data_IF_615748098073
#
_entry.id   IF_615748098073
#
_cell.length_a   1.000
_cell.length_b   1.000
_cell.length_c   1.000
_cell.angle_alpha   90.00
_cell.angle_beta   90.00
_cell.angle_gamma   90.00
#
_symmetry.space_group_name_H-M   'P 1'
#
loop_
_entity.id
_entity.type
_entity.pdbx_description
1 polymer ?
#
# COMPACT_ATOMS: atom_id res chain seq x y z
N UNK A 1 7.44 -14.68 40.14
CA UNK A 1 6.48 -13.95 39.63
C UNK A 1 6.38 -14.44 37.80
N UNK A 2 5.18 -14.04 37.91
CA UNK A 2 4.66 -14.25 36.35
C UNK A 2 3.95 -12.78 35.63
N UNK A 3 4.25 -13.07 34.35
CA UNK A 3 3.40 -11.75 33.52
C UNK A 3 2.69 -12.86 32.62
N UNK A 4 1.67 -11.58 31.90
CA UNK A 4 1.05 -12.06 31.06
C UNK A 4 1.66 -12.27 29.65
N UNK A 5 1.90 -12.77 28.59
CA UNK A 5 2.47 -12.86 27.51
C UNK A 5 1.20 -12.96 26.36
N UNK A 6 1.12 -12.13 25.38
CA UNK A 6 0.05 -12.04 24.52
C UNK A 6 0.18 -13.38 23.43
N UNK A 7 1.26 -14.07 23.44
CA UNK A 7 1.29 -14.86 22.33
C UNK A 7 1.25 -16.51 23.17
N UNK A 8 1.83 -16.53 24.53
CA UNK A 8 2.16 -17.72 25.10
C UNK A 8 1.27 -17.96 26.06
N UNK A 9 0.63 -17.31 26.77
CA UNK A 9 -0.47 -16.69 28.23
C UNK A 9 0.60 -16.56 29.23
N UNK A 10 0.38 -17.09 30.29
CA UNK A 10 0.65 -16.74 31.47
C UNK A 10 2.34 -17.31 31.19
N UNK A 11 3.57 -16.54 32.02
CA UNK A 11 4.61 -17.11 31.64
C UNK A 11 5.64 -16.73 32.78
N UNK A 12 7.00 -16.79 32.98
CA UNK A 12 7.87 -16.35 34.28
C UNK A 12 8.15 -14.57 33.67
N UNK A 13 8.50 -14.45 34.87
CA UNK A 13 8.51 -12.86 34.57
C UNK A 13 9.84 -12.48 33.85
N UNK A 14 10.79 -13.73 33.55
CA UNK A 14 11.91 -13.22 32.59
C UNK A 14 12.14 -13.54 31.11
N UNK A 15 10.43 -14.68 30.94
CA UNK A 15 10.44 -15.17 29.79
C UNK A 15 10.92 -14.11 28.80
N UNK A 16 11.42 -14.74 27.71
CA UNK A 16 11.46 -13.76 26.59
C UNK A 16 10.63 -14.71 25.08
N UNK A 17 9.51 -14.25 24.77
CA UNK A 17 8.46 -14.74 23.23
C UNK A 17 9.37 -14.72 22.12
N UNK A 18 9.58 -16.36 21.74
CA UNK A 18 9.99 -16.83 20.07
C UNK A 18 8.79 -16.43 19.46
N UNK A 19 7.67 -15.96 19.76
CA UNK A 19 6.82 -15.06 18.72
C UNK A 19 6.47 -13.88 19.07
N UNK A 20 7.12 -13.29 19.71
CA UNK A 20 7.28 -11.81 19.61
C UNK A 20 7.97 -10.95 18.29
N UNK A 21 7.80 -9.64 17.67
CA UNK A 21 8.82 -9.35 17.20
C UNK A 21 9.08 -8.47 17.50
N UNK A 22 9.69 -8.43 18.80
CA UNK A 22 10.10 -7.15 19.36
C UNK A 22 11.50 -6.91 18.70
N UNK A 23 11.94 -7.55 18.11
CA UNK A 23 13.56 -7.50 17.69
C UNK A 23 13.56 -6.97 16.52
N UNK A 24 12.40 -6.68 15.90
CA UNK A 24 12.07 -5.83 14.85
C UNK A 24 12.66 -4.21 14.74
N UNK A 25 13.65 -3.93 14.47
CA UNK A 25 14.18 -2.29 14.70
C UNK A 25 13.34 -1.59 13.52
N UNK A 26 12.96 -0.67 13.97
CA UNK A 26 11.68 0.69 13.61
C UNK A 26 12.49 0.77 12.19
N UNK A 27 12.17 0.64 10.98
CA UNK A 27 12.46 0.81 9.97
C UNK A 27 12.47 2.33 9.26
N UNK A 28 13.03 2.87 8.45
CA UNK A 28 12.80 4.11 7.76
C UNK A 28 11.41 4.01 7.21
N UNK A 29 10.86 3.07 6.40
CA UNK A 29 9.80 2.58 6.33
C UNK A 29 8.58 2.46 6.95
N UNK A 30 8.95 1.97 8.20
CA UNK A 30 7.88 1.94 9.59
C UNK A 30 7.46 3.56 9.43
N UNK A 31 8.36 4.48 9.71
CA UNK A 31 8.80 5.83 9.86
C UNK A 31 7.58 6.43 9.19
N UNK A 32 8.36 6.31 8.22
CA UNK A 32 7.09 6.74 6.80
C UNK A 32 5.86 6.76 6.55
N UNK A 33 5.56 5.21 7.04
CA UNK A 33 4.39 5.31 6.89
C UNK A 33 3.56 6.15 8.08
N UNK A 34 3.75 6.45 8.92
CA UNK A 34 3.40 7.17 10.03
C UNK A 34 3.48 9.14 10.16
N UNK A 35 3.88 9.15 8.60
CA UNK A 35 4.27 10.62 8.84
C UNK A 35 3.25 11.24 8.24
N UNK A 36 2.39 12.24 8.53
CA UNK A 36 1.78 13.19 7.67
C UNK A 36 1.94 13.32 6.19
N UNK A 37 2.47 13.65 6.20
CA UNK A 37 2.98 13.81 3.93
C UNK A 37 2.71 12.49 3.72
N UNK A 38 2.59 11.50 4.44
CA UNK A 38 2.31 10.14 3.75
C UNK A 38 0.61 9.45 3.64
N UNK A 39 0.32 10.21 5.12
CA UNK A 39 -1.38 10.22 5.37
C UNK A 39 -2.42 11.22 3.84
N UNK A 40 -1.41 12.32 4.42
CA UNK A 40 -1.85 12.91 2.89
C UNK A 40 -1.58 12.69 1.18
N UNK A 41 -0.68 12.15 1.46
CA UNK A 41 -0.41 11.54 0.17
C UNK A 41 -1.67 10.42 -0.66
N UNK A 42 -1.71 9.46 0.77
CA UNK A 42 -2.74 8.30 0.02
C UNK A 42 -3.65 9.31 -0.06
N UNK A 43 -4.20 10.29 1.00
CA UNK A 43 -5.45 10.80 0.23
C UNK A 43 -5.85 11.38 -0.93
N UNK A 44 -4.81 11.78 -1.49
CA UNK A 44 -4.54 12.75 -2.98
C UNK A 44 -4.59 11.48 -3.74
N UNK A 45 -3.86 10.39 -3.69
CA UNK A 45 -4.19 9.33 -4.76
C UNK A 45 -5.38 8.49 -4.67
N UNK A 46 -5.93 8.57 -3.53
CA UNK A 46 -7.75 7.50 -3.15
C UNK A 46 -8.13 8.78 -4.17
N UNK A 47 -8.43 9.81 -4.01
CA UNK A 47 -8.86 11.37 -4.67
C UNK A 47 -8.96 11.10 -6.20
N UNK A 48 -7.94 10.94 -6.39
CA UNK A 48 -7.20 10.77 -8.15
C UNK A 48 -7.75 9.77 -8.69
N UNK A 49 -7.90 8.73 -7.87
CA UNK A 49 -8.66 7.20 -8.57
C UNK A 49 -10.36 7.21 -8.11
N UNK A 50 -10.91 8.26 -7.57
CA UNK A 50 -12.07 8.58 -7.27
C UNK A 50 -12.24 7.34 -6.57
N UNK A 51 -11.60 7.03 -5.34
CA UNK A 51 -11.66 6.11 -4.45
C UNK A 51 -12.53 5.12 -4.73
N UNK A 52 -11.96 4.09 -5.94
CA UNK A 52 -12.29 3.07 -6.73
C UNK A 52 -11.06 2.56 -6.88
N UNK A 53 -10.68 0.76 -6.75
CA UNK A 53 -9.94 0.13 -7.31
C UNK A 53 -9.21 0.43 -8.35
N UNK A 54 -8.14 0.67 -9.07
CA UNK A 54 -8.73 0.94 -10.27
C UNK A 54 -7.80 -0.39 -11.38
N UNK A 55 -7.63 -1.78 -10.65
CA UNK A 55 -7.47 -2.68 -11.50
C UNK A 55 -9.20 -3.05 -11.85
N UNK A 56 -9.71 -3.43 -10.46
CA UNK A 56 -11.36 -3.30 -10.63
C UNK A 56 -12.22 -2.61 -11.32
N UNK A 57 -11.97 -1.53 -11.56
CA UNK A 57 -12.66 -0.74 -12.72
C UNK A 57 -12.58 -1.34 -13.60
N UNK A 58 -11.11 -1.23 -14.66
CA UNK A 58 -10.65 -1.82 -15.40
C UNK A 58 -11.23 -3.74 -15.93
N UNK A 59 -12.10 -4.29 -15.12
CA UNK A 59 -12.34 -5.49 -15.44
C UNK A 59 -11.29 -6.60 -15.38
N UNK A 60 -10.20 -6.38 -14.42
CA UNK A 60 -9.06 -7.45 -15.02
C UNK A 60 -8.67 -7.84 -13.50
N UNK A 61 -7.95 -9.20 -14.10
CA UNK A 61 -7.79 -9.80 -12.99
C UNK A 61 -8.80 -10.90 -12.05
N UNK A 62 -9.81 -11.25 -12.55
CA UNK A 62 -10.94 -12.03 -11.43
C UNK A 62 -11.48 -11.03 -10.67
N UNK A 63 -11.61 -9.60 -11.35
CA UNK A 63 -12.59 -8.70 -10.73
C UNK A 63 -14.19 -9.19 -10.30
N UNK A 64 -14.82 -8.65 -8.83
CA UNK A 64 -16.02 -9.46 -8.71
C UNK A 64 -16.62 -7.99 -8.74
N UNK A 65 -16.10 -7.22 -8.50
CA UNK A 65 -16.71 -5.66 -8.21
C UNK A 65 -16.33 -4.53 -9.28
N UNK A 66 -16.94 -4.14 -10.32
CA UNK A 66 -16.05 -3.14 -10.79
C UNK A 66 -15.68 -1.65 -9.99
N UNK A 67 -16.94 -1.78 -9.46
CA UNK A 67 -17.02 -0.39 -8.65
C UNK A 67 -16.68 -0.38 -6.91
N UNK A 68 -15.35 -1.07 -7.14
CA UNK A 68 -15.16 -1.63 -5.59
C UNK A 68 -14.48 -0.56 -4.94
N UNK A 69 -15.35 0.18 -3.57
CA UNK A 69 -14.71 1.32 -3.08
C UNK A 69 -14.53 0.82 -1.45
N UNK A 70 -14.40 -0.29 -1.67
CA UNK A 70 -14.01 -1.25 -0.08
C UNK A 70 -12.65 -1.86 0.35
N UNK A 71 -11.90 -1.85 1.23
CA UNK A 71 -10.89 -2.31 1.25
C UNK A 71 -9.35 -1.65 0.80
N UNK A 72 -9.84 -0.66 0.42
CA UNK A 72 -8.58 0.33 -0.52
C UNK A 72 -7.61 0.50 0.16
N UNK A 73 -6.55 -0.12 -0.67
CA UNK A 73 -5.13 0.74 -0.20
C UNK A 73 -4.41 1.68 -1.23
N UNK A 74 -3.59 1.99 -0.84
CA UNK A 74 -2.06 2.92 -1.83
C UNK A 74 -1.39 2.14 -2.09
N UNK A 75 -0.66 1.50 -3.35
CA UNK A 75 0.27 0.65 -3.26
C UNK A 75 1.51 1.51 -4.29
N UNK A 76 2.51 1.13 -3.95
CA UNK A 76 3.80 1.53 -4.14
C UNK A 76 4.53 0.51 -5.48
N UNK A 77 4.28 0.77 -6.89
CA UNK A 77 4.67 -0.07 -7.67
C UNK A 77 6.06 -0.33 -7.75
N UNK A 78 6.74 0.77 -7.72
CA UNK A 78 8.37 0.39 -7.02
C UNK A 78 8.26 0.15 -5.39
N UNK A 79 9.13 -0.77 -4.74
CA UNK A 79 8.88 -0.97 -3.40
C UNK A 79 9.23 -0.21 -2.49
N UNK A 80 9.06 0.36 -1.35
CA UNK A 80 10.27 1.22 -0.54
C UNK A 80 11.14 0.68 -0.43
N UNK A 81 11.66 -0.58 -0.25
CA UNK A 81 12.63 -0.77 -0.11
C UNK A 81 13.72 -1.10 -1.11
N UNK A 82 13.27 -1.19 -2.35
CA UNK A 82 13.90 -0.69 -3.64
C UNK A 82 14.66 0.27 -4.42
N UNK A 83 13.71 1.43 -3.67
CA UNK A 83 13.45 3.00 -4.16
C UNK A 83 13.17 3.91 -3.38
N UNK A 84 13.90 4.03 -1.92
CA UNK A 84 12.70 4.60 -1.07
C UNK A 84 12.46 6.35 -1.26
N UNK A 85 13.12 6.74 -2.36
CA UNK A 85 12.68 8.04 -2.94
C UNK A 85 11.91 8.21 -3.90
N UNK A 86 11.23 7.51 -4.63
CA UNK A 86 9.36 7.08 -5.13
C UNK A 86 8.72 7.31 -4.03
N UNK A 87 9.14 7.32 -3.00
CA UNK A 87 7.93 6.88 -1.90
C UNK A 87 6.22 7.90 -1.99
N UNK A 88 6.71 9.52 -2.41
CA UNK A 88 5.93 10.41 -2.90
C UNK A 88 5.17 10.48 -4.37
N UNK A 89 5.67 9.86 -4.64
CA UNK A 89 5.58 10.27 -6.43
C UNK A 89 4.49 9.61 -6.73
N UNK A 90 3.62 10.51 -6.96
CA UNK A 90 2.34 10.32 -8.14
C UNK A 90 2.08 9.28 -8.81
N UNK A 91 2.97 9.26 -9.76
CA UNK A 91 3.56 8.13 -11.23
C UNK A 91 4.31 7.06 -10.49
N UNK A 92 4.40 6.29 -9.34
CA UNK A 92 4.48 5.09 -8.19
C UNK A 92 3.43 5.02 -7.50
N UNK A 93 2.07 5.52 -7.47
CA UNK A 93 1.23 5.20 -6.32
C UNK A 93 -0.15 4.78 -7.42
N UNK A 94 -0.89 3.74 -6.92
CA UNK A 94 -2.02 3.54 -7.63
C UNK A 94 -2.91 2.73 -6.41
N UNK A 95 -4.26 3.41 -6.08
CA UNK A 95 -5.30 2.92 -5.30
C UNK A 95 -6.11 1.33 -5.56
N UNK A 96 -5.96 0.40 -4.84
CA UNK A 96 -6.42 -1.08 -4.96
C UNK A 96 -6.79 -1.74 -4.24
N UNK A 97 -7.69 -2.57 -4.29
CA UNK A 97 -8.70 -3.30 -2.89
C UNK A 97 -7.35 -4.29 -2.74
N UNK A 98 -7.90 -4.70 -1.40
CA UNK A 98 -6.95 -6.12 -0.68
C UNK A 98 -6.74 -7.25 -1.95
N UNK A 99 -7.35 -7.56 -2.70
CA UNK A 99 -7.20 -8.82 -3.34
C UNK A 99 -6.56 -8.34 -4.67
N UNK A 100 -6.20 -7.22 -5.04
CA UNK A 100 -5.56 -6.68 -6.18
C UNK A 100 -4.32 -6.36 -5.59
N UNK A 101 -3.98 -5.88 -4.46
CA UNK A 101 -3.11 -5.58 -3.65
C UNK A 101 -2.19 -6.36 -3.47
N UNK A 102 -2.43 -7.83 -3.23
CA UNK A 102 -1.86 -9.02 -2.69
C UNK A 102 -1.43 -9.31 -3.91
N UNK A 103 -1.94 -9.39 -5.53
CA UNK A 103 -1.52 -9.74 -7.01
C UNK A 103 -0.35 -9.37 -7.06
N UNK A 104 -0.44 -7.32 -7.06
CA UNK A 104 0.55 -6.54 -6.98
C UNK A 104 2.25 -7.00 -6.33
N UNK A 105 1.93 -7.70 -4.93
CA UNK A 105 2.74 -7.68 -4.43
C UNK A 105 3.46 -9.17 -4.60
N UNK A 106 2.69 -10.05 -5.05
CA UNK A 106 2.88 -11.26 -5.36
C UNK A 106 3.65 -11.48 -6.45
N UNK A 107 3.35 -9.90 -7.41
CA UNK A 107 3.96 -10.25 -9.15
C UNK A 107 3.48 -10.98 -9.94
N UNK A 108 2.14 -11.32 -9.66
CA UNK A 108 1.29 -12.00 -10.31
C UNK A 108 0.59 -10.60 -11.64
N UNK A 109 0.56 -9.51 -11.23
CA UNK A 109 -0.04 -8.45 -11.96
C UNK A 109 1.46 -7.65 -12.36
N UNK A 110 1.67 -8.04 -13.26
CA UNK A 110 3.08 -6.89 -14.21
C UNK A 110 3.52 -5.21 -13.37
N UNK A 111 4.70 -4.88 -12.71
CA UNK A 111 4.73 -3.77 -12.95
C UNK A 111 4.27 -2.95 -14.32
N UNK A 112 5.08 -3.18 -15.18
CA UNK A 112 4.33 -2.56 -16.13
C UNK A 112 3.53 -2.24 -16.50
N UNK A 113 2.19 -3.65 -16.22
CA UNK A 113 1.01 -3.09 -16.47
C UNK A 113 0.20 -2.01 -15.72
N UNK A 114 0.65 -2.56 -14.18
CA UNK A 114 0.32 -1.29 -12.78
C UNK A 114 0.92 0.17 -13.19
N UNK A 115 1.76 0.26 -13.66
CA UNK A 115 2.82 1.88 -14.50
C UNK A 115 1.88 2.24 -15.49
N UNK A 116 1.48 1.44 -16.54
CA UNK A 116 0.81 2.04 -17.69
C UNK A 116 -0.80 2.46 -17.04
N UNK A 117 -1.44 1.58 -16.08
CA UNK A 117 -2.67 2.20 -14.92
C UNK A 117 -2.32 3.49 -14.89
N UNK A 118 -1.51 3.25 -14.04
CA UNK A 118 -1.02 4.75 -13.43
C UNK A 118 -0.93 6.13 -14.23
N UNK A 119 -0.07 6.12 -15.61
CA UNK A 119 0.13 7.11 -15.87
C UNK A 119 -1.45 7.13 -16.65
N UNK A 120 -1.93 6.64 -16.92
CA UNK A 120 -3.67 6.65 -17.27
C UNK A 120 -4.28 7.93 -16.28
N UNK A 121 -4.05 7.34 -15.16
CA UNK A 121 -4.96 8.16 -14.08
C UNK A 121 -4.12 9.37 -13.71
N UNK A 122 -2.78 9.78 -13.74
CA UNK A 122 -2.15 10.91 -14.37
C UNK A 122 -2.48 12.03 -15.21
N UNK A 123 -2.27 11.23 -16.07
CA UNK A 123 -2.82 12.12 -17.54
C UNK A 123 -4.13 12.41 -17.27
N UNK A 124 -5.35 11.86 -16.49
CA UNK A 124 -6.64 12.56 -16.45
C UNK A 124 -6.75 13.52 -15.10
N UNK A 125 -6.11 13.46 -14.56
CA UNK A 125 -6.05 14.87 -13.35
C UNK A 125 -5.10 15.42 -13.62
N UNK A 126 -3.70 15.74 -14.03
CA UNK A 126 -3.02 16.49 -14.87
C UNK A 126 -3.99 17.80 -15.60
N UNK A 127 -3.33 18.79 -14.69
CA UNK A 127 -4.55 20.29 -15.50
C UNK A 127 -3.35 20.55 -16.75
N UNK A 128 -4.82 20.63 -18.08
CA UNK A 128 -4.50 20.72 -19.19
C UNK A 128 -3.28 21.49 -19.47
N UNK A 129 -2.02 21.72 -20.17
CA UNK A 129 -1.32 22.37 -20.22
C UNK A 129 -1.77 22.91 -21.22
N UNK A 130 -1.60 24.84 -21.42
CA UNK A 130 -2.34 25.68 -22.51
C UNK A 130 -0.72 26.16 -22.65
N UNK A 131 -0.84 26.13 -23.52
CA UNK A 131 0.02 26.29 -24.46
C UNK A 131 -0.07 28.01 -25.27
#
# INVERSE_FOLDING_TARGET
>A
MFKTCQYCGIVPYNHVCPYKKNNKTITDIDKFRWTRLWQKKREEIKKRDLYLCQICIRELYNTKIKYNSSNLSVHHNVPLNEDFNLRLENNNLITVCDYHHELCEKGDIPREEVQYIINEQEKKTSPPTIY
#
